data_IF_374988002526
#
_entry.id   IF_374988002526
#
_cell.length_a   1.000
_cell.length_b   1.000
_cell.length_c   1.000
_cell.angle_alpha   90.00
_cell.angle_beta   90.00
_cell.angle_gamma   90.00
#
_symmetry.space_group_name_H-M   'P 1'
#
loop_
_entity.id
_entity.type
_entity.pdbx_description
1 polymer ?
#
# COMPACT_ATOMS: atom_id res chain seq x y z
N UNK A 1 -20.66 -42.45 15.61
CA UNK A 1 -18.99 -42.02 15.82
C UNK A 1 -18.75 -41.64 14.37
N UNK A 2 -19.11 -40.48 13.87
CA UNK A 2 -17.92 -40.03 12.43
C UNK A 2 -16.67 -40.23 13.30
N UNK A 3 -16.01 -41.11 12.62
CA UNK A 3 -14.57 -41.13 12.18
C UNK A 3 -13.86 -39.99 12.12
N UNK A 4 -13.04 -39.24 12.92
CA UNK A 4 -12.30 -37.86 12.97
C UNK A 4 -10.92 -37.73 11.54
N UNK A 5 -10.94 -38.91 10.87
CA UNK A 5 -9.96 -39.28 10.06
C UNK A 5 -10.66 -39.36 8.48
N UNK A 6 -11.69 -39.85 8.30
CA UNK A 6 -12.69 -40.05 7.11
C UNK A 6 -12.72 -38.82 6.44
N UNK A 7 -11.80 -38.71 4.93
CA UNK A 7 -11.92 -38.01 3.98
C UNK A 7 -13.81 -37.67 3.80
N UNK A 8 -13.79 -36.21 4.35
CA UNK A 8 -15.39 -35.55 3.21
C UNK A 8 -15.74 -35.97 2.48
N UNK A 9 -16.76 -36.04 1.94
CA UNK A 9 -17.21 -36.36 1.13
C UNK A 9 -17.26 -34.75 -0.11
N UNK A 10 -16.42 -35.21 -1.59
CA UNK A 10 -16.33 -33.86 -2.40
C UNK A 10 -17.52 -32.76 -3.28
N UNK A 11 -18.40 -33.77 -2.85
CA UNK A 11 -19.66 -33.33 -2.70
C UNK A 11 -20.41 -31.98 -2.09
N UNK A 12 -20.61 -32.81 -0.88
CA UNK A 12 -20.66 -31.89 0.00
C UNK A 12 -20.11 -30.53 0.40
N UNK A 13 -18.56 -30.80 0.21
CA UNK A 13 -17.63 -29.30 0.43
C UNK A 13 -18.34 -28.30 -1.22
N UNK A 14 -18.45 -29.20 -2.18
CA UNK A 14 -18.85 -28.40 -3.26
C UNK A 14 -20.42 -27.28 -3.00
N UNK A 15 -21.66 -28.61 -2.78
CA UNK A 15 -23.18 -28.09 -2.72
C UNK A 15 -23.30 -27.35 -1.05
N UNK A 16 -22.63 -28.27 0.00
CA UNK A 16 -23.26 -27.51 1.21
C UNK A 16 -23.18 -26.31 1.75
N UNK A 17 -21.81 -25.38 0.84
CA UNK A 17 -21.46 -24.38 1.31
C UNK A 17 -21.13 -23.31 0.50
N UNK A 18 -21.68 -22.13 0.32
CA UNK A 18 -21.90 -21.05 -0.02
C UNK A 18 -21.25 -20.33 0.24
N UNK A 19 -19.91 -19.62 -0.86
CA UNK A 19 -18.80 -18.76 -0.35
C UNK A 19 -19.04 -17.97 -1.71
N UNK A 20 -19.12 -16.68 -1.62
CA UNK A 20 -19.16 -15.88 -2.49
C UNK A 20 -19.01 -14.26 -2.24
N UNK A 21 -18.06 -13.23 -2.77
CA UNK A 21 -17.41 -11.69 -2.69
C UNK A 21 -17.37 -11.41 -3.83
N UNK A 22 -17.66 -10.12 -3.62
CA UNK A 22 -17.75 -8.94 -4.68
C UNK A 22 -17.18 -7.94 -3.84
N UNK A 23 -16.42 -7.42 -5.23
CA UNK A 23 -15.47 -6.31 -4.88
C UNK A 23 -16.00 -5.17 -5.98
N UNK A 24 -16.00 -3.62 -5.58
CA UNK A 24 -16.14 -2.68 -6.35
C UNK A 24 -15.07 -1.78 -5.89
N UNK A 25 -14.30 -1.29 -6.95
CA UNK A 25 -13.66 -0.52 -6.83
C UNK A 25 -13.02 0.70 -7.72
N UNK A 26 -12.96 1.87 -7.37
CA UNK A 26 -12.96 2.87 -8.07
C UNK A 26 -11.63 3.35 -7.53
N UNK A 27 -10.88 3.92 -8.88
CA UNK A 27 -9.51 4.67 -8.83
C UNK A 27 -9.73 5.51 -9.55
N UNK A 28 -8.32 6.80 -9.54
CA UNK A 28 -8.17 7.32 -10.41
C UNK A 28 -7.40 8.55 -10.38
N UNK A 29 -6.62 9.26 -10.86
CA UNK A 29 -6.32 10.55 -10.51
C UNK A 29 -5.85 11.90 -11.76
N UNK A 30 -5.84 13.23 -11.19
CA UNK A 30 -5.26 14.08 -11.90
C UNK A 30 -4.08 14.77 -11.91
N UNK A 31 -3.33 14.69 -12.76
CA UNK A 31 -1.93 15.48 -13.06
C UNK A 31 -2.02 16.45 -14.03
N UNK A 32 -1.71 17.72 -13.07
CA UNK A 32 -1.30 18.94 -13.83
C UNK A 32 -0.11 19.64 -13.67
N UNK A 33 0.46 19.92 -14.79
CA UNK A 33 1.81 20.64 -14.86
C UNK A 33 1.68 21.67 -15.09
N UNK A 34 2.01 22.95 -14.39
CA UNK A 34 1.86 24.43 -15.08
C UNK A 34 3.04 24.68 -15.30
N UNK A 35 3.38 25.25 -16.41
CA UNK A 35 4.49 26.32 -16.61
C UNK A 35 4.34 27.51 -16.15
N UNK A 36 4.91 28.00 -15.22
CA UNK A 36 4.73 29.60 -14.18
C UNK A 36 5.36 30.75 -15.09
N UNK A 37 4.73 31.00 -15.83
CA UNK A 37 5.22 32.50 -16.75
C UNK A 37 5.86 33.18 -16.45
N UNK A 38 6.78 33.78 -17.12
CA UNK A 38 7.54 34.72 -16.94
C UNK A 38 8.91 33.49 -16.13
N UNK A 39 9.10 32.54 -15.80
CA UNK A 39 9.77 31.62 -15.39
C UNK A 39 9.68 30.10 -16.18
N UNK A 40 9.83 30.42 -17.34
CA UNK A 40 9.65 29.25 -18.43
C UNK A 40 10.43 28.10 -18.10
N UNK A 41 11.56 28.18 -17.66
CA UNK A 41 12.34 27.17 -17.31
C UNK A 41 11.77 26.40 -15.71
N UNK A 42 11.08 26.99 -14.82
CA UNK A 42 9.77 26.11 -14.03
C UNK A 42 8.75 25.80 -13.57
N UNK A 43 8.48 24.65 -13.38
CA UNK A 43 7.14 24.05 -13.12
C UNK A 43 6.61 23.67 -12.41
N UNK A 44 5.16 23.80 -12.23
CA UNK A 44 4.94 23.16 -10.54
C UNK A 44 3.73 22.49 -11.18
N UNK A 45 3.71 21.16 -10.36
CA UNK A 45 3.46 20.00 -10.94
C UNK A 45 2.07 19.70 -9.64
N UNK A 46 1.34 19.08 -9.89
CA UNK A 46 0.12 18.58 -8.85
C UNK A 46 -0.53 17.69 -9.66
N UNK A 47 -0.48 16.45 -8.23
CA UNK A 47 -0.77 14.91 -8.73
C UNK A 47 -1.69 15.00 -8.01
N UNK A 48 -2.97 14.31 -8.51
CA UNK A 48 -4.11 14.07 -6.97
C UNK A 48 -4.61 12.89 -7.63
N UNK A 49 -4.58 11.74 -6.54
CA UNK A 49 -4.87 10.08 -6.45
C UNK A 49 -5.99 10.08 -5.83
N UNK A 50 -7.11 8.69 -5.99
CA UNK A 50 -7.58 8.39 -5.16
C UNK A 50 -7.72 6.70 -5.47
N UNK A 51 -7.90 5.98 -4.41
CA UNK A 51 -8.34 4.43 -4.52
C UNK A 51 -9.32 4.19 -3.39
N UNK A 52 -10.34 3.52 -4.07
CA UNK A 52 -11.79 3.23 -3.24
C UNK A 52 -12.05 2.08 -3.49
N UNK A 53 -11.67 0.50 -2.46
CA UNK A 53 -12.25 0.15 -2.65
C UNK A 53 -13.24 -0.74 -1.38
N UNK A 54 -14.75 -1.50 -2.33
CA UNK A 54 -15.51 -1.91 -0.85
C UNK A 54 -15.40 -3.21 -1.30
N UNK A 55 -15.24 -3.92 -0.44
CA UNK A 55 -15.75 -5.57 -0.64
C UNK A 55 -16.75 -6.35 0.43
N UNK A 56 -17.47 -6.78 0.12
CA UNK A 56 -18.47 -7.78 0.38
C UNK A 56 -18.97 -8.73 0.03
N UNK A 57 -18.86 -9.60 0.61
CA UNK A 57 -19.39 -10.89 1.10
C UNK A 57 -20.09 -11.86 1.98
N UNK A 58 -20.18 -12.99 1.38
CA UNK A 58 -20.55 -14.13 2.32
C UNK A 58 -19.70 -15.80 2.70
N UNK A 59 -20.07 -16.32 3.84
CA UNK A 59 -19.74 -17.86 3.27
C UNK A 59 -20.53 -18.48 4.62
N UNK A 60 -21.52 -19.53 3.94
CA UNK A 60 -22.54 -20.23 4.94
C UNK A 60 -22.26 -21.31 4.27
N UNK A 61 -22.62 -22.17 5.33
CA UNK A 61 -22.78 -23.60 6.00
C UNK A 61 -23.92 -24.51 5.69
N UNK A 62 -24.39 -25.22 4.64
CA UNK A 62 -26.01 -25.70 4.99
C UNK A 62 -26.31 -26.48 6.49
N UNK A 63 -27.42 -26.15 6.83
CA UNK A 63 -27.70 -27.17 8.07
C UNK A 63 -27.53 -28.79 7.63
N UNK A 64 -27.30 -29.48 8.86
CA UNK A 64 -27.30 -30.94 8.31
C UNK A 64 -25.63 -31.41 7.50
N UNK A 65 -24.55 -30.31 7.24
CA UNK A 65 -23.48 -30.49 5.98
C UNK A 65 -22.64 -31.44 6.91
N UNK A 66 -21.60 -32.02 6.26
CA UNK A 66 -20.64 -32.54 7.26
C UNK A 66 -19.97 -31.58 8.15
N UNK A 67 -20.01 -30.45 7.35
CA UNK A 67 -19.52 -29.02 8.17
C UNK A 67 -19.90 -28.84 9.39
N UNK A 68 -21.05 -28.45 8.97
CA UNK A 68 -21.90 -27.93 10.23
C UNK A 68 -21.83 -28.85 11.50
N UNK A 69 -21.99 -30.07 11.30
CA UNK A 69 -22.16 -31.34 12.20
C UNK A 69 -20.78 -31.13 13.14
N UNK A 70 -20.04 -30.54 12.74
CA UNK A 70 -18.67 -30.68 13.40
C UNK A 70 -18.57 -29.26 14.43
N UNK A 71 -19.85 -28.32 14.21
CA UNK A 71 -19.91 -26.88 15.02
C UNK A 71 -19.81 -27.54 16.59
N UNK A 72 -19.13 -27.14 17.28
CA UNK A 72 -19.35 -27.81 18.86
C UNK A 72 -20.71 -26.58 19.17
N UNK A 73 -20.64 -25.53 18.78
CA UNK A 73 -22.08 -24.49 19.84
C UNK A 73 -23.54 -25.29 19.03
N UNK A 74 -23.46 -25.47 17.62
CA UNK A 74 -24.81 -25.89 17.05
C UNK A 74 -24.79 -26.76 15.93
N UNK A 75 -24.41 -27.85 16.65
CA UNK A 75 -24.05 -29.13 15.82
C UNK A 75 -25.04 -29.25 14.72
N UNK A 76 -24.71 -29.42 13.26
CA UNK A 76 -25.63 -29.38 12.70
C UNK A 76 -27.18 -28.42 11.78
N UNK A 77 -26.73 -27.47 12.51
CA UNK A 77 -27.86 -26.35 12.58
C UNK A 77 -27.26 -25.49 11.36
N UNK A 78 -25.76 -25.42 11.24
CA UNK A 78 -25.29 -25.17 10.14
C UNK A 78 -24.71 -23.63 10.01
N UNK A 79 -23.71 -22.10 9.81
CA UNK A 79 -23.13 -21.29 10.22
C UNK A 79 -22.80 -20.80 8.79
N UNK A 80 -22.55 -19.07 9.28
CA UNK A 80 -22.32 -18.58 8.64
C UNK A 80 -21.53 -17.21 9.06
N UNK A 81 -20.54 -16.32 7.85
CA UNK A 81 -19.95 -15.50 8.19
C UNK A 81 -20.27 -13.86 6.97
N UNK A 82 -20.53 -12.70 7.40
CA UNK A 82 -20.72 -11.91 6.37
C UNK A 82 -19.44 -11.14 6.78
N UNK A 83 -19.26 -10.52 5.93
CA UNK A 83 -17.68 -9.22 5.38
C UNK A 83 -18.13 -7.87 5.10
N UNK A 84 -17.31 -6.82 5.44
CA UNK A 84 -17.73 -5.43 5.07
C UNK A 84 -16.41 -4.73 4.71
N UNK A 85 -15.85 -4.74 4.07
CA UNK A 85 -13.99 -4.06 4.21
C UNK A 85 -14.44 -3.05 3.17
N UNK A 86 -14.35 -2.15 3.66
CA UNK A 86 -13.24 -0.68 2.97
C UNK A 86 -12.48 -0.34 2.97
N UNK A 87 -11.50 -0.24 1.72
CA UNK A 87 -10.11 0.58 1.85
C UNK A 87 -10.41 2.36 1.10
N UNK A 88 -9.79 2.53 1.71
CA UNK A 88 -9.70 4.32 0.97
C UNK A 88 -8.22 4.80 0.71
N UNK A 89 -7.61 4.91 0.11
CA UNK A 89 -6.29 5.48 -0.44
C UNK A 89 -6.59 6.90 -0.66
N UNK A 90 -5.64 8.05 -0.64
CA UNK A 90 -5.48 9.34 -1.27
C UNK A 90 -4.46 9.67 -1.17
N UNK A 91 -3.57 10.27 -1.95
CA UNK A 91 -2.47 11.23 -2.40
C UNK A 91 -2.73 12.19 -2.98
N UNK A 92 -1.88 13.10 -2.75
CA UNK A 92 -1.31 13.95 -2.46
C UNK A 92 0.15 14.33 -3.33
N UNK A 93 0.34 14.78 -4.30
CA UNK A 93 1.91 15.08 -4.31
C UNK A 93 2.03 16.63 -5.02
N UNK A 94 2.47 17.42 -4.57
CA UNK A 94 3.14 18.58 -5.06
C UNK A 94 4.75 18.66 -5.51
N UNK A 95 4.82 19.69 -6.87
CA UNK A 95 6.49 19.81 -6.78
C UNK A 95 6.85 20.81 -7.91
N UNK A 96 7.95 21.25 -7.30
CA UNK A 96 8.26 22.79 -8.48
C UNK A 96 9.37 21.61 -9.28
N UNK A 97 9.68 21.76 -10.15
CA UNK A 97 10.80 21.47 -10.71
C UNK A 97 11.09 22.34 -11.86
N UNK A 98 12.90 22.52 -11.19
CA UNK A 98 13.41 24.01 -12.28
C UNK A 98 14.78 23.32 -13.23
N UNK A 99 14.46 23.42 -14.44
CA UNK A 99 15.21 22.85 -15.50
C UNK A 99 16.36 24.03 -16.44
N UNK A 100 17.41 24.32 -16.44
CA UNK A 100 18.58 25.07 -17.02
C UNK A 100 19.13 24.61 -17.65
N UNK A 101 19.29 24.77 -18.95
CA UNK A 101 20.51 24.98 -19.43
C UNK A 101 21.27 25.95 -19.55
N UNK A 102 22.53 25.94 -19.44
CA UNK A 102 23.76 26.77 -19.11
C UNK A 102 24.27 26.89 -20.48
N UNK A 103 24.28 27.16 -21.53
CA UNK A 103 25.22 26.84 -22.66
C UNK A 103 27.01 26.82 -22.53
N UNK A 104 26.92 28.49 -21.91
CA UNK A 104 28.29 29.71 -21.28
C UNK A 104 29.32 28.54 -20.69
N UNK A 105 28.53 27.14 -19.87
CA UNK A 105 29.45 26.73 -18.71
C UNK A 105 29.21 25.24 -19.63
N UNK A 106 28.57 24.47 -20.84
CA UNK A 106 28.27 23.57 -20.53
C UNK A 106 27.55 22.55 -20.00
N UNK A 107 26.60 23.22 -19.37
CA UNK A 107 26.19 22.79 -17.76
C UNK A 107 24.67 22.71 -18.13
N UNK A 108 24.03 21.68 -17.65
CA UNK A 108 22.53 21.00 -17.31
C UNK A 108 21.74 21.05 -15.97
N UNK A 109 21.25 21.78 -15.12
CA UNK A 109 20.45 21.76 -14.34
C UNK A 109 19.63 21.26 -14.04
N UNK A 110 18.59 20.26 -13.22
CA UNK A 110 17.63 20.01 -12.72
C UNK A 110 17.48 19.99 -11.11
N UNK A 111 16.51 21.03 -10.83
CA UNK A 111 16.29 21.32 -9.16
C UNK A 111 14.79 20.51 -9.19
N UNK A 112 14.14 19.81 -8.39
CA UNK A 112 12.95 19.49 -7.90
C UNK A 112 13.10 19.64 -6.44
N UNK A 113 11.60 20.35 -6.22
CA UNK A 113 11.53 20.32 -4.70
C UNK A 113 9.73 19.99 -4.12
N UNK A 114 9.46 19.17 -3.14
CA UNK A 114 8.18 18.86 -3.54
C UNK A 114 7.71 18.48 -1.92
N UNK A 115 6.33 17.96 -1.93
CA UNK A 115 5.36 17.32 -0.94
C UNK A 115 4.90 16.55 -1.20
N UNK A 116 4.58 15.60 -0.40
CA UNK A 116 3.93 14.16 -0.64
C UNK A 116 3.28 13.74 0.54
N UNK A 117 1.74 13.60 0.35
CA UNK A 117 0.82 13.52 1.31
C UNK A 117 -0.29 11.59 0.70
N UNK A 118 -0.28 10.71 1.51
CA UNK A 118 -1.03 9.83 1.69
C UNK A 118 -1.54 9.66 2.59
N UNK A 119 -2.47 8.87 2.52
CA UNK A 119 -3.44 8.68 3.20
C UNK A 119 -4.20 7.40 3.00
N UNK A 120 -4.28 6.05 4.19
CA UNK A 120 -4.87 4.99 4.04
C UNK A 120 -5.32 4.70 4.97
N UNK A 121 -6.83 4.31 4.55
CA UNK A 121 -7.76 4.18 5.64
C UNK A 121 -8.47 2.14 5.01
N UNK A 122 -8.50 1.94 6.49
CA UNK A 122 -9.01 0.32 6.53
C UNK A 122 -10.13 0.40 7.33
N UNK A 123 -11.34 -0.06 6.96
CA UNK A 123 -12.42 -0.30 7.59
C UNK A 123 -12.89 -2.09 7.79
N UNK A 124 -12.92 -2.63 8.35
CA UNK A 124 -13.44 -4.54 8.50
C UNK A 124 -14.72 -3.82 9.50
N UNK A 125 -15.46 -4.98 9.29
CA UNK A 125 -16.94 -5.40 9.52
C UNK A 125 -17.57 -7.03 9.18
N UNK A 126 -17.16 -7.86 10.48
CA UNK A 126 -17.22 -9.28 10.32
C UNK A 126 -18.44 -9.77 10.70
N UNK A 127 -19.35 -10.13 10.67
CA UNK A 127 -20.55 -10.71 11.61
C UNK A 127 -20.45 -12.54 11.47
N UNK A 128 -20.14 -13.21 12.76
CA UNK A 128 -20.36 -14.63 12.24
C UNK A 128 -21.73 -14.86 12.96
N UNK A 129 -22.69 -15.95 12.26
CA UNK A 129 -23.72 -15.97 12.85
C UNK A 129 -24.42 -17.80 12.77
N UNK A 130 -24.60 -18.07 13.37
CA UNK A 130 -25.59 -19.50 13.15
C UNK A 130 -27.02 -19.47 12.52
N UNK A 131 -27.22 -20.85 12.02
CA UNK A 131 -28.47 -20.84 11.38
C UNK A 131 -30.05 -20.83 11.88
N UNK A 132 -29.78 -20.94 13.43
CA UNK A 132 -30.39 -21.10 14.96
C UNK A 132 -31.68 -19.88 14.67
N UNK A 133 -32.80 -19.91 14.10
CA UNK A 133 -33.99 -18.44 14.14
C UNK A 133 -34.66 -18.58 15.20
N UNK A 134 -34.98 -19.28 16.08
CA UNK A 134 -36.13 -19.37 16.85
C UNK A 134 -36.05 -19.05 18.64
N UNK A 135 -34.30 -18.64 18.64
CA UNK A 135 -33.82 -18.16 20.07
C UNK A 135 -34.07 -19.57 21.23
N UNK A 136 -34.01 -20.70 21.00
CA UNK A 136 -34.63 -21.63 21.62
C UNK A 136 -33.86 -22.52 22.42
N UNK A 137 -32.55 -22.48 21.80
CA UNK A 137 -31.48 -23.04 22.28
C UNK A 137 -30.76 -22.15 23.62
N UNK A 138 -30.56 -21.10 24.12
CA UNK A 138 -30.37 -20.13 24.93
C UNK A 138 -29.03 -19.90 24.58
N UNK A 139 -28.59 -19.52 25.20
CA UNK A 139 -27.34 -18.68 25.12
C UNK A 139 -25.71 -19.90 24.85
N UNK A 140 -25.06 -19.46 24.02
CA UNK A 140 -24.40 -20.47 24.30
C UNK A 140 -23.05 -19.55 23.76
N UNK A 141 -21.62 -20.59 23.94
CA UNK A 141 -20.13 -19.35 24.59
C UNK A 141 -20.15 -18.68 23.35
N UNK A 142 -20.26 -17.43 23.67
CA UNK A 142 -19.79 -16.75 22.58
C UNK A 142 -21.14 -15.97 21.41
N UNK A 143 -22.03 -16.84 21.58
CA UNK A 143 -23.37 -16.39 20.78
C UNK A 143 -24.25 -15.63 21.25
N UNK A 144 -24.62 -14.76 20.62
CA UNK A 144 -26.11 -13.55 21.73
C UNK A 144 -26.93 -13.80 20.63
N UNK A 145 -28.43 -14.18 21.41
CA UNK A 145 -29.60 -14.04 19.95
C UNK A 145 -29.85 -12.39 19.83
N UNK A 146 -30.05 -12.29 18.49
CA UNK A 146 -30.14 -11.17 17.85
C UNK A 146 -31.64 -11.39 17.55
N UNK A 147 -32.74 -10.41 17.88
CA UNK A 147 -34.19 -10.60 18.11
C UNK A 147 -34.43 -9.78 16.47
N UNK A 148 -33.44 -8.48 16.39
CA UNK A 148 -33.51 -7.69 15.10
C UNK A 148 -33.08 -8.56 13.74
N UNK A 149 -32.24 -9.85 13.86
CA UNK A 149 -31.94 -10.56 13.00
C UNK A 149 -32.46 -12.28 12.89
N UNK A 150 -32.65 -11.88 13.94
CA UNK A 150 -34.01 -13.59 14.25
C UNK A 150 -32.57 -14.47 14.11
N UNK A 151 -31.66 -14.17 14.70
CA UNK A 151 -30.86 -15.02 14.55
C UNK A 151 -29.57 -15.44 16.15
N UNK A 152 -28.87 -16.35 16.00
CA UNK A 152 -28.07 -15.98 17.20
C UNK A 152 -26.48 -15.38 16.38
N UNK A 153 -26.05 -14.37 16.86
CA UNK A 153 -24.75 -13.93 16.20
C UNK A 153 -23.40 -14.07 17.28
N UNK A 154 -22.37 -14.24 16.38
CA UNK A 154 -20.96 -14.59 17.71
C UNK A 154 -20.44 -13.29 16.45
N UNK A 155 -19.74 -12.47 17.69
CA UNK A 155 -18.68 -11.55 17.37
C UNK A 155 -19.04 -10.69 15.99
N UNK A 156 -19.95 -9.52 16.41
CA UNK A 156 -20.17 -8.68 15.74
C UNK A 156 -18.57 -7.76 15.89
N UNK A 157 -17.49 -7.99 15.10
CA UNK A 157 -16.20 -7.46 15.15
C UNK A 157 -16.59 -6.38 13.98
N UNK A 158 -16.59 -5.10 14.84
CA UNK A 158 -16.30 -3.74 13.95
C UNK A 158 -15.02 -3.56 14.27
N UNK A 159 -14.00 -3.59 13.94
CA UNK A 159 -12.35 -3.16 14.04
C UNK A 159 -12.55 -2.05 14.10
N UNK A 160 -12.04 -1.52 14.85
CA UNK A 160 -11.51 0.13 15.02
C UNK A 160 -10.82 0.59 13.57
N UNK A 161 -11.16 1.57 12.29
CA UNK A 161 -10.53 1.29 11.38
C UNK A 161 -9.26 1.70 12.22
N UNK A 162 -8.31 1.41 10.87
CA UNK A 162 -6.84 1.50 10.52
C UNK A 162 -7.10 2.75 9.92
N UNK A 163 -6.30 3.78 10.23
CA UNK A 163 -6.19 4.80 9.73
C UNK A 163 -4.67 5.76 9.71
N UNK A 164 -3.92 5.60 8.52
CA UNK A 164 -2.40 6.23 8.65
C UNK A 164 -2.01 7.07 7.69
N UNK A 165 -1.33 7.90 7.96
CA UNK A 165 -1.01 8.76 7.03
C UNK A 165 0.58 8.96 6.84
N UNK A 166 1.34 8.94 5.65
CA UNK A 166 2.38 9.65 5.16
C UNK A 166 2.55 10.83 4.95
N UNK A 167 3.11 11.63 5.26
CA UNK A 167 4.09 12.91 4.74
C UNK A 167 5.14 12.80 4.67
N UNK A 168 5.69 13.31 3.32
CA UNK A 168 7.06 13.53 2.70
C UNK A 168 7.65 15.51 2.38
N UNK A 169 8.95 15.39 2.56
CA UNK A 169 9.52 16.57 1.96
C UNK A 169 10.88 15.93 1.17
N UNK A 170 10.69 16.71 0.14
CA UNK A 170 11.79 15.93 -0.58
C UNK A 170 12.20 17.17 -1.60
N UNK A 171 13.55 16.69 -1.72
CA UNK A 171 14.57 17.62 -2.98
C UNK A 171 15.63 16.85 -3.68
N UNK A 172 15.18 17.36 -4.87
CA UNK A 172 16.61 16.58 -5.41
C UNK A 172 17.21 17.39 -6.91
N UNK A 173 18.60 17.35 -6.78
CA UNK A 173 19.76 18.06 -7.56
C UNK A 173 19.84 17.31 -8.43
N UNK A 174 19.72 17.25 -9.86
CA UNK A 174 20.93 16.62 -11.12
C UNK A 174 21.46 17.71 -12.08
N UNK A 175 22.58 17.58 -11.75
CA UNK A 175 23.95 18.80 -12.05
C UNK A 175 24.95 17.46 -13.72
N UNK A 176 24.63 18.09 -14.79
CA UNK A 176 25.34 17.14 -15.75
C UNK A 176 26.48 18.86 -16.17
N UNK A 177 27.66 18.62 -15.83
CA UNK A 177 28.64 19.20 -16.46
C UNK A 177 29.34 18.43 -17.96
N UNK A 178 29.47 19.51 -18.48
CA UNK A 178 29.95 18.94 -19.66
C UNK A 178 29.43 17.91 -20.87
N UNK A 179 28.24 16.57 -20.27
CA UNK A 179 28.12 15.55 -20.70
C UNK A 179 29.34 14.44 -20.07
N UNK A 180 29.72 14.73 -19.24
CA UNK A 180 30.63 14.38 -18.60
C UNK A 180 30.74 13.12 -17.03
N UNK A 181 30.21 14.46 -16.71
CA UNK A 181 30.50 14.97 -15.14
C UNK A 181 29.05 14.59 -14.50
N UNK A 182 28.13 13.69 -13.99
CA UNK A 182 26.84 14.01 -13.63
C UNK A 182 27.07 14.00 -11.87
N UNK A 183 26.40 14.68 -11.03
CA UNK A 183 26.22 14.51 -10.07
C UNK A 183 24.61 14.53 -9.81
N UNK A 184 23.90 13.62 -9.01
CA UNK A 184 22.66 13.48 -8.32
C UNK A 184 22.87 13.50 -6.89
N UNK A 185 22.18 14.60 -6.20
CA UNK A 185 21.50 14.81 -4.81
C UNK A 185 20.34 14.23 -4.34
N UNK A 186 19.61 13.82 -3.45
CA UNK A 186 18.69 13.84 -2.93
C UNK A 186 18.13 13.77 -1.54
N UNK A 187 17.80 14.77 -0.84
CA UNK A 187 17.04 14.75 0.29
C UNK A 187 15.73 14.69 0.09
N UNK A 188 15.53 13.65 1.26
CA UNK A 188 13.71 13.23 1.77
C UNK A 188 13.92 13.02 3.29
N UNK A 189 12.76 14.05 3.28
CA UNK A 189 12.33 13.63 4.98
C UNK A 189 10.84 12.75 4.81
N UNK A 190 10.83 11.58 5.61
CA UNK A 190 9.29 10.89 5.24
C UNK A 190 9.10 10.83 7.44
N UNK A 191 7.84 11.21 6.95
CA UNK A 191 7.25 11.07 8.68
C UNK A 191 5.81 10.43 8.67
N UNK A 192 5.66 9.20 9.22
CA UNK A 192 4.58 8.53 9.14
C UNK A 192 3.75 8.36 10.61
N UNK A 193 2.36 8.25 10.72
CA UNK A 193 2.00 8.38 11.42
C UNK A 193 1.50 6.91 12.28
N UNK A 194 1.76 6.11 12.25
CA UNK A 194 2.57 4.65 12.88
C UNK A 194 3.41 4.41 13.51
N UNK A 195 4.64 5.55 13.89
CA UNK A 195 5.15 5.63 14.51
C UNK A 195 5.05 6.83 16.09
N UNK A 196 5.53 6.23 17.22
CA UNK A 196 5.36 7.55 18.39
C UNK A 196 6.04 8.50 18.20
N UNK A 197 5.49 9.20 18.66
CA UNK A 197 5.76 11.04 18.94
C UNK A 197 7.51 11.34 18.16
N UNK A 198 8.08 11.19 19.19
CA UNK A 198 9.49 11.58 18.85
C UNK A 198 10.19 10.25 17.62
N UNK A 199 9.51 9.57 17.29
CA UNK A 199 10.26 8.27 16.23
C UNK A 199 9.64 8.59 15.14
N UNK A 200 8.34 9.27 14.51
CA UNK A 200 7.82 10.18 13.32
C UNK A 200 8.88 10.06 11.75
N UNK A 201 9.52 10.88 12.24
CA UNK A 201 10.15 11.51 11.14
C UNK A 201 12.06 11.02 10.96
N UNK A 202 11.70 10.53 9.49
CA UNK A 202 13.45 9.99 9.28
C UNK A 202 14.33 10.90 8.14
N UNK A 203 15.21 11.02 8.17
CA UNK A 203 16.09 11.78 6.87
C UNK A 203 16.27 10.69 6.14
N UNK A 204 16.55 11.00 4.97
CA UNK A 204 17.16 9.92 3.73
C UNK A 204 17.70 10.51 2.71
N UNK A 205 19.49 10.92 2.97
CA UNK A 205 20.00 11.49 2.27
C UNK A 205 20.54 10.62 0.82
N UNK A 206 20.88 11.12 -0.20
CA UNK A 206 22.05 10.01 -1.26
C UNK A 206 22.23 11.06 -1.77
N UNK A 207 23.77 10.66 -2.51
CA UNK A 207 24.26 11.33 -3.66
C UNK A 207 24.92 10.28 -4.82
N UNK A 208 25.17 10.52 -5.83
CA UNK A 208 25.18 9.60 -6.95
C UNK A 208 26.15 10.57 -7.72
N UNK A 209 27.69 10.34 -7.72
CA UNK A 209 28.24 10.74 -8.82
C UNK A 209 28.73 9.50 -10.08
N UNK A 210 28.68 10.22 -11.51
CA UNK A 210 28.87 9.35 -12.57
C UNK A 210 30.45 10.02 -13.82
N UNK A 211 31.03 9.47 -13.72
CA UNK A 211 31.98 10.11 -14.78
C UNK A 211 32.08 9.14 -16.03
N UNK A 212 31.90 10.03 -17.38
CA UNK A 212 31.99 9.33 -18.91
C UNK A 212 33.67 9.38 -18.83
N UNK A 213 34.37 8.75 -18.93
CA UNK A 213 35.62 8.87 -18.79
C UNK A 213 36.06 8.85 -20.70
N UNK A 214 35.41 8.12 -20.88
CA UNK A 214 35.64 7.54 -22.63
C UNK A 214 35.55 8.99 -23.35
N UNK A 215 34.90 10.02 -22.84
CA UNK A 215 34.34 11.35 -23.22
C UNK A 215 35.99 12.21 -22.75
N UNK A 216 36.84 11.95 -21.98
CA UNK A 216 38.26 12.78 -21.88
C UNK A 216 38.63 13.18 -23.01
N UNK A 217 39.97 14.01 -22.98
CA UNK A 217 41.05 14.48 -23.92
C UNK A 217 42.08 13.48 -24.25
N UNK A 218 42.27 12.58 -23.19
CA UNK A 218 42.96 11.44 -22.66
C UNK A 218 42.84 10.19 -23.22
N UNK A 219 41.12 10.19 -23.49
CA UNK A 219 40.66 9.00 -24.49
C UNK A 219 40.36 8.91 -25.82
N UNK A 220 40.64 9.91 -26.38
CA UNK A 220 40.23 9.71 -27.72
C UNK A 220 41.02 8.13 -28.78
N UNK A 221 42.11 8.78 -28.39
CA UNK A 221 42.86 7.64 -29.22
C UNK A 221 43.00 6.29 -28.92
N UNK A 222 41.48 6.09 -27.83
CA UNK A 222 41.70 4.31 -27.14
C UNK A 222 40.07 3.95 -28.38
N UNK A 223 39.15 5.21 -28.61
CA UNK A 223 37.49 5.30 -29.16
C UNK A 223 37.34 3.48 -30.09
N UNK A 224 38.98 3.20 -30.35
CA UNK A 224 38.41 2.35 -31.40
C UNK A 224 37.90 0.78 -31.00
N UNK A 225 38.94 0.50 -29.61
CA UNK A 225 38.75 -0.23 -28.82
C UNK A 225 37.94 -0.01 -27.55
N UNK A 226 37.84 0.91 -27.13
CA UNK A 226 36.79 1.50 -25.69
C UNK A 226 35.98 2.24 -26.46
N UNK A 227 34.53 1.93 -27.01
CA UNK A 227 33.78 3.19 -27.38
C UNK A 227 32.90 3.82 -26.29
N UNK A 228 32.86 3.26 -25.06
CA UNK A 228 32.45 4.09 -23.88
C UNK A 228 32.88 3.26 -22.28
N UNK A 229 33.45 3.84 -21.33
CA UNK A 229 34.18 3.87 -20.55
C UNK A 229 33.05 4.57 -19.04
N UNK A 230 32.26 4.77 -18.41
CA UNK A 230 31.57 5.36 -17.55
C UNK A 230 31.66 4.39 -15.90
N UNK A 231 32.54 5.70 -15.29
CA UNK A 231 32.63 4.92 -13.58
C UNK A 231 31.41 6.07 -12.90
N UNK A 232 30.79 5.19 -12.02
CA UNK A 232 29.96 5.69 -11.16
C UNK A 232 29.74 5.07 -9.95
N UNK A 233 29.57 6.00 -8.69
CA UNK A 233 29.59 5.83 -7.37
C UNK A 233 28.02 6.16 -6.76
N UNK A 234 27.74 5.64 -5.61
CA UNK A 234 26.43 6.33 -5.37
C UNK A 234 26.49 5.69 -3.71
N UNK A 235 26.10 6.77 -2.88
CA UNK A 235 25.95 6.30 -1.44
C UNK A 235 24.28 6.90 -1.03
N UNK A 236 23.55 6.09 -0.10
CA UNK A 236 22.53 6.36 0.09
C UNK A 236 21.81 6.11 1.31
N UNK A 237 21.48 6.74 2.23
CA UNK A 237 20.57 6.10 3.63
C UNK A 237 18.98 5.82 2.90
N UNK A 238 18.66 4.31 3.16
CA UNK A 238 17.47 4.17 2.77
C UNK A 238 16.44 3.77 4.19
N UNK A 239 15.38 3.96 4.25
CA UNK A 239 14.28 3.60 5.33
C UNK A 239 13.84 2.09 5.52
N UNK A 240 14.23 1.43 6.22
CA UNK A 240 12.94 -0.15 6.81
C UNK A 240 12.43 1.00 7.61
N UNK A 241 11.67 2.10 7.33
CA UNK A 241 9.87 1.96 7.79
C UNK A 241 9.23 1.18 8.18
N UNK A 242 9.65 -0.18 7.32
CA UNK A 242 8.48 -1.42 7.33
C UNK A 242 9.43 -2.80 8.33
N UNK A 243 9.98 -2.79 9.03
CA UNK A 243 10.53 -3.75 9.45
C UNK A 243 11.21 -4.14 10.73
N UNK A 244 11.19 -2.28 11.49
CA UNK A 244 11.48 -2.56 13.27
C UNK A 244 10.28 -2.73 14.02
N UNK A 245 9.30 -2.78 13.48
CA UNK A 245 7.76 -3.35 14.51
C UNK A 245 8.07 -4.62 14.64
N UNK A 246 8.30 -5.43 13.69
CA UNK A 246 8.06 -6.77 13.96
C UNK A 246 9.05 -7.67 15.15
N UNK A 247 10.15 -7.11 15.56
CA UNK A 247 10.76 -7.71 16.12
C UNK A 247 11.07 -7.58 18.03
N UNK A 248 10.32 -6.40 18.52
CA UNK A 248 9.77 -6.03 19.86
C UNK A 248 8.76 -6.72 20.26
N UNK A 249 7.96 -7.61 20.06
CA UNK A 249 6.96 -8.18 20.36
C UNK A 249 7.48 -9.80 20.99
#
# INVERSE_FOLDING_TARGET
AVQSVATWNPLSLLYDRDNHGKTKRSLGNIQLDYKIHGLEDLHANLNLGYDVAKTTGSNFMAPGSVQSIQDTNFPSLGNGNTWNNLRRNHLLDFYLNYTKDIESIKSHIDVMAGYSWQHFYYANHDITYSNVTDGSEGDKEGYTYNAEEGRYIRNDHRRIPNENYLVSFFGRLNYNFMGRYLLTATLRQDGSSRFSKNNRWGLFPSAALAWTVSDEAFMQGTKNVLSKLKIRAGYGVTCLLYTSDAADE
#
